data_IF_256961416827
#
_entry.id   IF_256961416827
#
_cell.length_a   1.000
_cell.length_b   1.000
_cell.length_c   1.000
_cell.angle_alpha   90.00
_cell.angle_beta   90.00
_cell.angle_gamma   90.00
#
_symmetry.space_group_name_H-M   'P 1'
#
loop_
_entity.id
_entity.type
_entity.pdbx_description
1 polymer ?
#
# COMPACT_ATOMS: atom_id res chain seq x y z
N UNK A 1 4.16 -12.28 32.85
CA UNK A 1 3.66 -11.55 31.95
C UNK A 1 3.54 -12.29 30.45
N UNK A 2 2.42 -12.73 29.94
CA UNK A 2 2.86 -13.34 28.59
C UNK A 2 2.95 -12.27 27.29
N UNK A 3 3.86 -12.24 26.33
CA UNK A 3 4.50 -11.36 25.59
C UNK A 3 3.02 -11.46 24.72
N UNK A 4 2.26 -10.49 24.75
CA UNK A 4 1.42 -10.46 23.93
C UNK A 4 1.49 -10.14 22.33
N UNK A 5 2.33 -9.60 22.00
CA UNK A 5 3.10 -8.99 20.62
C UNK A 5 4.04 -10.59 19.96
N UNK A 6 4.45 -11.48 20.23
CA UNK A 6 5.33 -12.52 19.78
C UNK A 6 4.42 -13.15 18.92
N UNK A 7 4.40 -13.23 17.25
CA UNK A 7 3.73 -13.68 16.56
C UNK A 7 3.99 -15.06 16.44
N UNK A 8 2.41 -15.64 17.35
CA UNK A 8 2.52 -17.28 17.03
C UNK A 8 3.45 -18.29 16.06
N UNK A 9 3.09 -17.54 14.95
CA UNK A 9 2.87 -18.37 13.78
C UNK A 9 3.82 -17.10 12.72
N UNK A 10 5.51 -17.42 12.78
CA UNK A 10 6.06 -17.21 11.74
C UNK A 10 5.98 -17.37 10.45
N UNK A 11 5.58 -18.28 10.19
CA UNK A 11 4.94 -18.42 8.52
C UNK A 11 3.36 -17.73 7.80
N UNK A 12 2.94 -16.95 8.96
CA UNK A 12 1.58 -16.60 8.45
C UNK A 12 2.31 -15.13 8.57
N UNK A 13 2.83 -14.73 9.37
CA UNK A 13 4.00 -13.36 9.43
C UNK A 13 4.57 -13.10 8.10
N UNK A 14 6.08 -13.93 7.48
CA UNK A 14 6.08 -14.07 6.29
C UNK A 14 5.14 -14.06 5.02
N UNK A 15 4.20 -14.04 5.22
CA UNK A 15 2.99 -14.27 4.13
C UNK A 15 2.09 -12.50 4.22
N UNK A 16 2.05 -12.12 5.11
CA UNK A 16 1.89 -10.98 5.82
C UNK A 16 3.07 -9.89 4.70
N UNK A 17 4.41 -10.08 5.34
CA UNK A 17 5.26 -9.18 4.81
C UNK A 17 5.25 -9.53 2.79
N UNK A 18 5.00 -10.45 2.24
CA UNK A 18 5.09 -10.73 1.42
C UNK A 18 3.67 -10.13 0.86
N UNK A 19 2.67 -10.22 0.87
CA UNK A 19 1.47 -9.21 0.87
C UNK A 19 1.94 -8.07 0.61
N UNK A 20 2.73 -7.23 1.34
CA UNK A 20 3.40 -5.69 1.44
C UNK A 20 4.29 -5.90 -0.20
N UNK A 21 5.16 -6.82 -0.09
CA UNK A 21 5.95 -6.75 -1.42
C UNK A 21 5.22 -6.57 -2.90
N UNK A 22 4.02 -8.01 -2.92
CA UNK A 22 3.24 -7.75 -3.67
C UNK A 22 2.41 -6.44 -4.20
N UNK A 23 1.94 -5.95 -2.95
CA UNK A 23 1.37 -4.62 -3.21
C UNK A 23 2.22 -3.48 -3.80
N UNK A 24 3.87 -3.51 -3.43
CA UNK A 24 4.65 -2.52 -4.01
C UNK A 24 4.91 -2.35 -5.44
N UNK A 25 4.99 -3.84 -5.57
CA UNK A 25 4.94 -4.47 -7.36
C UNK A 25 4.21 -3.80 -8.00
N UNK A 26 2.91 -3.81 -7.67
CA UNK A 26 1.05 -3.28 -8.33
C UNK A 26 1.37 -2.10 -8.53
N UNK A 27 1.73 -1.12 -7.34
CA UNK A 27 1.93 0.26 -7.09
C UNK A 27 3.01 0.94 -8.33
N UNK A 28 4.55 0.29 -8.07
CA UNK A 28 5.27 0.78 -9.10
C UNK A 28 5.17 0.40 -10.68
N UNK A 29 3.86 -0.47 -10.95
CA UNK A 29 3.95 -0.68 -12.31
C UNK A 29 2.63 0.08 -12.31
N UNK A 30 1.79 0.15 -11.40
CA UNK A 30 0.59 1.48 -11.98
C UNK A 30 -0.85 0.36 -12.43
N UNK A 31 -0.35 -1.24 -11.72
CA UNK A 31 -1.70 -2.17 -12.00
C UNK A 31 -2.37 -2.20 -11.05
N UNK A 32 -3.70 -1.17 -11.68
CA UNK A 32 -5.03 -1.72 -10.81
C UNK A 32 -5.40 -2.89 -10.27
N UNK A 33 -5.64 -3.41 -11.63
CA UNK A 33 -6.37 -4.78 -11.27
C UNK A 33 -5.73 -5.75 -11.07
N UNK A 34 -4.55 -5.87 -11.39
CA UNK A 34 -3.39 -6.88 -10.14
C UNK A 34 -3.07 -6.94 -8.87
N UNK A 35 -3.55 -6.03 -8.54
CA UNK A 35 -3.64 -5.33 -7.21
C UNK A 35 -4.95 -5.28 -6.62
N UNK A 36 -6.20 -5.95 -7.18
CA UNK A 36 -7.28 -5.85 -6.83
C UNK A 36 -7.87 -7.43 -5.61
N UNK A 37 -7.13 -8.66 -5.97
CA UNK A 37 -7.18 -9.54 -5.40
C UNK A 37 -6.51 -9.75 -4.14
N UNK A 38 -5.64 -8.46 -3.57
CA UNK A 38 -5.23 -8.17 -2.37
C UNK A 38 -5.99 -7.63 -1.76
N UNK A 39 -6.89 -6.84 -1.75
CA UNK A 39 -8.10 -6.44 -1.44
C UNK A 39 -9.52 -7.18 -0.95
N UNK A 40 -10.48 -7.34 0.15
CA UNK A 40 -11.59 -7.40 -0.22
C UNK A 40 -12.32 -6.62 -0.53
N UNK A 41 -13.89 -7.08 -1.95
CA UNK A 41 -14.08 -6.39 -2.32
C UNK A 41 -15.16 -5.03 -1.20
N UNK A 42 -15.60 -5.70 0.18
CA UNK A 42 -15.89 -4.45 1.11
C UNK A 42 -15.39 -3.78 1.84
N UNK A 43 -13.72 -3.91 1.75
CA UNK A 43 -12.48 -3.23 2.43
C UNK A 43 -13.15 -1.39 2.46
N UNK A 44 -12.72 -1.27 3.39
CA UNK A 44 -12.55 -0.02 4.34
C UNK A 44 -11.31 0.63 4.58
N UNK A 45 -11.27 1.73 3.59
CA UNK A 45 -10.12 2.00 3.74
C UNK A 45 -9.75 3.86 4.63
N UNK A 46 -8.89 4.18 4.94
CA UNK A 46 -8.16 5.79 4.81
C UNK A 46 -6.97 5.53 4.41
N UNK A 47 -7.29 7.23 3.08
CA UNK A 47 -6.32 7.11 2.67
C UNK A 47 -5.62 8.15 2.57
N UNK A 48 -4.05 8.50 2.34
CA UNK A 48 -3.11 9.92 3.07
C UNK A 48 -3.93 11.20 3.33
N UNK A 49 -5.27 11.49 2.51
CA UNK A 49 -6.00 12.74 2.65
C UNK A 49 -7.38 12.50 2.42
N UNK A 50 -7.94 11.34 2.91
CA UNK A 50 -9.43 11.40 2.61
C UNK A 50 -9.85 10.49 3.80
N UNK A 51 -11.53 10.57 4.40
CA UNK A 51 -12.40 10.42 5.20
C UNK A 51 -12.36 8.42 4.74
N UNK A 52 -14.04 8.28 5.26
CA UNK A 52 -13.99 6.78 5.01
C UNK A 52 -14.11 6.51 3.72
N UNK A 53 -13.42 5.65 3.17
CA UNK A 53 -13.50 5.04 1.56
C UNK A 53 -14.22 3.92 1.90
N UNK A 54 -15.27 3.31 1.68
CA UNK A 54 -16.23 1.85 1.57
C UNK A 54 -15.93 1.43 0.13
N UNK A 55 -15.47 0.30 0.36
CA UNK A 55 -15.27 -0.78 -0.58
C UNK A 55 -14.29 -0.30 -1.50
N UNK A 56 -13.58 -2.05 -2.57
CA UNK A 56 -12.64 -1.56 -3.14
C UNK A 56 -12.72 -0.71 -4.90
N UNK A 57 -13.70 -0.79 -5.29
CA UNK A 57 -13.62 -0.09 -5.88
C UNK A 57 -13.84 1.43 -5.71
N UNK A 58 -14.44 2.03 -5.03
CA UNK A 58 -14.22 3.34 -4.37
C UNK A 58 -12.46 3.64 -3.92
N UNK A 59 -12.05 2.75 -3.19
CA UNK A 59 -10.65 2.41 -2.28
C UNK A 59 -10.00 2.56 -4.20
N UNK A 60 -10.23 2.05 -5.65
CA UNK A 60 -9.50 2.60 -6.44
C UNK A 60 -9.67 3.48 -6.77
N UNK A 61 -10.77 3.85 -7.40
CA UNK A 61 -11.21 5.09 -7.97
C UNK A 61 -10.41 6.65 -7.05
N UNK A 62 -10.73 6.48 -5.73
CA UNK A 62 -10.56 7.85 -5.07
C UNK A 62 -9.05 8.02 -4.58
N UNK A 63 -8.34 6.59 -4.53
CA UNK A 63 -7.02 6.94 -3.73
C UNK A 63 -6.09 6.31 -4.77
N UNK A 64 -6.24 4.76 -5.48
CA UNK A 64 -5.20 4.55 -5.97
C UNK A 64 -4.83 4.99 -7.36
N UNK A 65 -5.64 5.52 -8.24
CA UNK A 65 -5.68 6.20 -9.31
C UNK A 65 -4.75 8.04 -8.83
N UNK A 66 -5.57 8.14 -7.95
CA UNK A 66 -4.99 9.57 -7.55
C UNK A 66 -3.67 9.81 -6.78
N UNK A 67 -3.07 7.90 -6.71
CA UNK A 67 -1.79 8.46 -5.61
C UNK A 67 -0.65 7.55 -6.76
N UNK A 68 -0.96 6.75 -7.08
CA UNK A 68 0.20 5.62 -7.57
C UNK A 68 0.58 6.32 -9.04
N UNK A 69 -0.17 6.76 -10.28
CA UNK A 69 0.13 7.37 -11.52
C UNK A 69 1.18 8.74 -11.06
N UNK A 70 1.29 9.07 -9.21
CA UNK A 70 2.00 10.95 -8.99
C UNK A 70 3.03 10.79 -8.14
N UNK A 71 3.52 9.00 -7.97
CA UNK A 71 4.77 9.08 -7.57
C UNK A 71 5.50 8.03 -8.19
N UNK A 72 6.56 8.05 -7.86
CA UNK A 72 7.74 7.16 -8.22
C UNK A 72 8.37 6.47 -7.01
N UNK A 73 9.20 5.00 -7.42
CA UNK A 73 9.88 4.88 -6.01
C UNK A 73 9.68 4.19 -4.96
N UNK A 74 8.17 3.79 -5.15
CA UNK A 74 7.66 3.34 -4.27
C UNK A 74 7.91 1.98 -3.58
N UNK A 75 8.55 1.86 -2.54
CA UNK A 75 9.07 0.57 -1.18
C UNK A 75 8.83 0.48 -0.16
N UNK A 76 8.44 -0.98 0.45
CA UNK A 76 8.38 -0.66 1.59
C UNK A 76 9.69 -0.66 2.47
N UNK A 77 10.08 -0.18 3.84
CA UNK A 77 11.14 -0.73 4.36
C UNK A 77 11.48 -1.77 4.71
N UNK A 78 12.72 -2.66 5.11
CA UNK A 78 12.36 -3.67 5.38
C UNK A 78 11.99 -4.18 6.68
N UNK A 79 11.68 -3.25 7.84
CA UNK A 79 11.19 -3.93 9.12
C UNK A 79 9.40 -3.79 8.50
N UNK A 80 8.93 -4.63 8.73
CA UNK A 80 7.35 -4.85 8.69
C UNK A 80 7.49 -5.91 9.53
N UNK A 81 6.20 -5.39 10.02
CA UNK A 81 6.03 -5.82 11.56
C UNK A 81 4.40 -6.49 11.37
N UNK A 82 4.39 -7.82 11.79
CA UNK A 82 3.10 -8.68 11.65
C UNK A 82 2.35 -9.13 13.12
N UNK A 83 0.96 -8.97 13.38
CA UNK A 83 0.55 -9.69 14.72
C UNK A 83 -0.34 -10.40 14.17
N UNK A 84 -0.23 -11.71 14.48
CA UNK A 84 -1.27 -13.43 13.91
C UNK A 84 -2.14 -13.08 15.16
N UNK A 85 -3.64 -13.33 14.73
CA UNK A 85 -4.14 -14.06 15.75
C UNK A 85 -4.23 -15.50 16.19
N UNK A 86 -4.17 -16.02 17.24
CA UNK A 86 -3.87 -17.51 17.88
C UNK A 86 -4.62 -18.04 16.79
N UNK A 87 -6.30 -18.22 16.71
CA UNK A 87 -7.32 -18.62 15.05
C UNK A 87 -6.28 -18.62 14.08
N UNK A 88 -5.17 -17.58 13.56
CA UNK A 88 -4.92 -17.82 12.21
C UNK A 88 -5.56 -17.09 11.31
N UNK A 89 -6.77 -16.94 11.42
CA UNK A 89 -7.64 -16.08 10.70
C UNK A 89 -7.54 -14.17 10.45
N UNK A 90 -7.14 -13.99 11.47
CA UNK A 90 -7.27 -12.37 11.30
C UNK A 90 -5.47 -12.24 11.63
N UNK A 91 -4.82 -11.45 10.45
CA UNK A 91 -3.78 -9.90 10.89
C UNK A 91 -3.67 -8.82 11.20
N UNK A 92 -2.44 -8.20 11.48
CA UNK A 92 -2.49 -6.92 11.57
C UNK A 92 -1.05 -6.51 11.08
N UNK A 93 -0.56 -6.13 9.92
CA UNK A 93 0.78 -6.03 9.14
C UNK A 93 0.71 -3.71 9.58
N UNK A 94 2.09 -3.85 9.95
CA UNK A 94 2.50 -2.53 10.41
C UNK A 94 3.94 -2.63 9.08
N UNK A 95 3.73 -1.19 8.20
CA UNK A 95 4.81 -0.86 7.98
C UNK A 95 5.31 0.63 7.62
N UNK A 96 6.52 0.85 6.84
CA UNK A 96 6.96 2.26 6.90
C UNK A 96 7.23 2.04 5.05
N UNK A 97 6.91 3.31 4.56
CA UNK A 97 7.23 3.21 2.74
C UNK A 97 8.02 4.63 2.67
N UNK A 98 8.96 4.59 1.63
CA UNK A 98 8.90 5.54 1.16
C UNK A 98 8.98 5.83 -0.63
N UNK A 99 8.73 7.10 -1.14
CA UNK A 99 8.13 7.05 -2.50
C UNK A 99 8.72 8.58 -2.95
N UNK A 100 8.65 8.58 -3.97
CA UNK A 100 8.85 10.74 -4.51
C UNK A 100 8.08 10.63 -5.23
N UNK A 101 7.19 11.92 -4.44
CA UNK A 101 6.56 12.97 -4.86
C UNK A 101 6.67 14.09 -5.33
N UNK A 102 6.05 15.02 -6.13
CA UNK A 102 6.24 15.85 -7.49
C UNK A 102 5.41 17.28 -6.85
N UNK A 103 6.05 18.42 -6.61
CA UNK A 103 5.49 19.34 -6.53
C UNK A 103 4.67 20.20 -8.18
N UNK A 104 3.46 21.10 -7.83
CA UNK A 104 3.75 21.68 -8.94
C UNK A 104 4.53 22.55 -9.77
N UNK A 105 5.73 22.85 -9.65
CA UNK A 105 6.85 23.21 -10.34
C UNK A 105 7.34 22.05 -11.45
N UNK A 106 7.16 20.51 -10.74
CA UNK A 106 7.34 18.98 -11.17
C UNK A 106 8.87 18.93 -10.41
N UNK A 107 9.18 19.86 -9.24
CA UNK A 107 10.51 19.16 -8.33
C UNK A 107 10.28 17.89 -7.25
N UNK A 108 11.05 17.21 -7.57
CA UNK A 108 10.88 15.48 -6.53
C UNK A 108 10.95 16.25 -5.29
N UNK A 109 10.18 15.19 -4.30
CA UNK A 109 10.52 15.53 -3.22
C UNK A 109 10.32 14.09 -2.25
N UNK A 110 11.27 13.85 -1.42
CA UNK A 110 10.56 12.44 -0.70
C UNK A 110 9.51 12.24 0.33
N UNK A 111 9.06 11.27 -0.02
CA UNK A 111 7.48 11.15 0.21
C UNK A 111 7.13 9.90 0.97
N UNK A 112 8.03 9.80 2.45
CA UNK A 112 7.45 8.87 3.35
C UNK A 112 6.01 8.95 4.01
N UNK A 113 5.85 7.71 4.56
CA UNK A 113 4.61 7.32 5.12
C UNK A 113 4.63 5.63 5.84
N UNK A 114 3.81 5.47 6.56
CA UNK A 114 3.06 4.65 6.81
C UNK A 114 1.71 3.97 7.16
N UNK A 115 1.69 2.77 6.72
CA UNK A 115 0.50 1.85 6.60
C UNK A 115 0.43 0.87 7.73
N UNK A 116 -0.86 0.84 8.46
CA UNK A 116 -1.15 0.10 8.84
C UNK A 116 -2.38 -0.83 8.07
N UNK A 117 -2.26 -2.44 8.46
CA UNK A 117 -3.55 -3.46 7.38
C UNK A 117 -3.97 -4.26 8.11
N UNK A 118 -5.54 -4.59 8.25
CA UNK A 118 -6.19 -5.62 8.90
C UNK A 118 -6.43 -6.38 7.88
N UNK A 119 -5.95 -7.92 8.12
CA UNK A 119 -6.38 -8.73 7.25
C UNK A 119 -6.95 -9.38 7.98
N UNK A 120 -8.16 -10.65 6.82
CA UNK A 120 -8.58 -12.00 7.23
C UNK A 120 -8.49 -12.81 6.46
N UNK A 121 -9.04 -14.10 6.54
CA UNK A 121 -8.74 -15.51 5.77
C UNK A 121 -9.54 -16.41 5.87
N UNK A 122 -10.48 -17.14 5.74
CA UNK A 122 -11.74 -17.90 5.76
C UNK A 122 -10.93 -19.36 6.52
N UNK A 123 -9.87 -19.86 5.62
CA UNK A 123 -8.91 -21.00 6.39
C UNK A 123 -7.53 -20.63 6.54
N UNK A 124 -6.75 -21.32 7.22
CA UNK A 124 -5.66 -20.46 7.66
C UNK A 124 -4.39 -21.01 6.27
N UNK A 125 -5.18 -22.01 5.17
CA UNK A 125 -4.47 -21.77 4.24
C UNK A 125 -4.29 -21.15 3.10
N UNK A 126 -5.65 -20.13 3.25
CA UNK A 126 -5.94 -19.17 2.13
C UNK A 126 -4.75 -18.09 2.37
N UNK A 127 -4.93 -17.57 1.11
CA UNK A 127 -4.23 -16.35 1.04
C UNK A 127 -4.75 -15.05 2.00
N UNK A 128 -4.04 -14.43 2.85
CA UNK A 128 -4.34 -13.17 2.83
C UNK A 128 -5.02 -11.89 2.45
N UNK A 129 -5.94 -11.54 2.95
CA UNK A 129 -7.21 -10.30 2.20
C UNK A 129 -7.13 -9.15 2.95
N UNK A 130 -6.47 -8.18 2.60
CA UNK A 130 -6.68 -6.68 2.99
C UNK A 130 -8.53 -6.54 3.47
N UNK A 131 -9.16 -5.71 4.69
CA UNK A 131 -10.17 -5.94 5.23
C UNK A 131 -10.13 -3.85 5.25
N UNK A 132 -8.99 -3.50 5.64
CA UNK A 132 -8.71 -2.09 6.28
C UNK A 132 -7.08 -2.30 5.81
N UNK A 133 -7.27 -0.65 5.50
CA UNK A 133 -5.64 0.05 5.24
C UNK A 133 -6.06 1.39 5.71
N UNK A 134 -5.29 1.71 6.56
CA UNK A 134 -4.75 2.98 6.64
C UNK A 134 -3.17 3.58 6.46
N UNK A 135 -3.30 4.63 5.48
CA UNK A 135 -2.10 5.15 4.84
C UNK A 135 -2.16 6.43 5.72
N UNK A 136 -0.76 6.71 6.32
CA UNK A 136 -0.27 8.23 6.65
C UNK A 136 0.93 8.67 6.34
N UNK A 137 0.87 9.82 5.59
CA UNK A 137 2.52 10.57 5.27
C UNK A 137 2.55 10.94 6.26
N UNK A 138 4.31 11.07 6.41
CA UNK A 138 5.02 12.01 7.93
C UNK A 138 4.21 13.36 7.21
N UNK A 139 5.33 13.87 8.88
CA UNK A 139 4.92 15.34 9.13
C UNK A 139 5.12 15.94 8.11
N UNK A 140 4.76 17.11 7.50
CA UNK A 140 4.94 18.06 6.47
C UNK A 140 5.00 17.66 5.32
N UNK A 141 5.32 16.12 5.32
CA UNK A 141 5.15 15.71 3.63
C UNK A 141 3.94 16.46 2.88
N UNK A 142 3.73 16.73 1.86
CA UNK A 142 2.74 17.72 0.92
C UNK A 142 1.95 16.05 0.66
N UNK A 143 0.70 16.47 0.65
CA UNK A 143 -0.61 15.51 0.41
C UNK A 143 -0.55 15.19 -0.79
N UNK A 144 -0.75 15.79 -1.89
CA UNK A 144 -0.40 15.72 -2.99
C UNK A 144 0.66 15.70 -3.78
N UNK A 145 0.46 14.96 -4.87
CA UNK A 145 1.80 14.66 -5.92
C UNK A 145 1.35 14.89 -6.93
N UNK A 146 1.35 16.16 -7.90
CA UNK A 146 1.19 16.83 -8.79
C UNK A 146 1.19 16.07 -10.27
N UNK A 147 2.40 15.17 -10.37
CA UNK A 147 3.22 14.32 -11.62
C UNK A 147 3.17 13.25 -12.04
N UNK A 148 2.60 13.05 -13.10
CA UNK A 148 2.68 11.68 -13.55
C UNK A 148 3.98 11.67 -14.55
N UNK A 149 4.59 10.15 -14.36
CA UNK A 149 5.37 9.50 -15.12
C UNK A 149 6.10 11.11 -16.65
N UNK A 150 7.02 11.57 -16.70
CA UNK A 150 7.09 12.88 -18.08
C UNK A 150 6.84 11.49 -18.95
N UNK A 151 6.21 12.17 -19.77
CA UNK A 151 5.91 11.91 -21.31
C UNK A 151 7.56 11.15 -22.15
N UNK A 152 7.75 9.54 -22.34
CA UNK A 152 9.24 9.68 -23.22
C UNK A 152 8.50 10.64 -24.38
N UNK A 153 9.74 11.37 -24.69
CA UNK A 153 9.23 12.47 -25.79
C UNK A 153 10.00 10.95 -26.70
N UNK A 154 8.91 10.56 -27.51
CA UNK A 154 8.95 9.64 -28.90
C UNK A 154 10.23 10.17 -29.51
N UNK A 155 10.92 10.00 -30.09
CA UNK A 155 12.15 10.04 -30.63
C UNK A 155 11.68 10.40 -31.90
N UNK A 156 11.83 11.98 -32.65
CA UNK A 156 11.55 12.23 -33.93
C UNK A 156 12.31 11.42 -34.52
N UNK A 157 11.29 11.16 -35.92
CA UNK A 157 12.87 9.89 -37.02
C UNK A 157 13.10 11.14 -37.33
N UNK A 158 14.52 10.73 -37.54
CA UNK A 158 15.25 11.34 -38.17
C UNK A 158 15.13 11.00 -39.78
N UNK A 159 14.83 11.93 -40.78
CA UNK A 159 15.05 12.19 -41.95
C UNK A 159 15.80 10.95 -42.70
#
# INVERSE_FOLDING_TARGET
MEELLTPYHEEDAALVRRWFECLAEHVCAVDFAGARPLFAADMIAFGTFTDFIAGRDKAEAAQWRNVWPHIDAFRWRPDIRAIVSPDRLTAIGMAIFDSTGYGEDGKPYERPGRATVVFARKNPDDAWVALHTHMSLFRDVPTRSFKGKPERKRGRPTP
#
